data_IF_749010042088
#
_entry.id   IF_749010042088
#
_cell.length_a   1.000
_cell.length_b   1.000
_cell.length_c   1.000
_cell.angle_alpha   90.00
_cell.angle_beta   90.00
_cell.angle_gamma   90.00
#
_symmetry.space_group_name_H-M   'P 1'
#
loop_
_entity.id
_entity.type
_entity.pdbx_description
1 polymer ?
#
# COMPACT_ATOMS: atom_id res chain seq x y z
N UNK A 1 -16.50 22.58 -19.59
CA UNK A 1 -14.86 21.71 -19.46
C UNK A 1 -14.77 21.41 -18.04
N UNK A 2 -15.38 22.34 -16.95
CA UNK A 2 -14.85 22.68 -16.01
C UNK A 2 -15.39 21.05 -14.90
N UNK A 3 -16.46 20.69 -15.23
CA UNK A 3 -17.57 19.69 -13.97
C UNK A 3 -16.85 18.59 -14.69
N UNK A 4 -16.08 17.91 -15.86
CA UNK A 4 -15.82 16.58 -16.05
C UNK A 4 -14.25 16.78 -15.65
N UNK A 5 -13.57 17.87 -15.44
CA UNK A 5 -12.05 18.00 -14.36
C UNK A 5 -12.51 17.88 -13.22
N UNK A 6 -13.45 18.31 -12.18
CA UNK A 6 -14.22 17.88 -10.98
C UNK A 6 -13.99 16.49 -10.49
N UNK A 7 -15.00 16.11 -11.37
CA UNK A 7 -15.42 14.86 -11.47
C UNK A 7 -14.04 13.87 -11.95
N UNK A 8 -13.12 13.74 -12.76
CA UNK A 8 -12.19 13.50 -12.29
C UNK A 8 -10.86 13.64 -11.27
N UNK A 9 -10.94 14.79 -10.73
CA UNK A 9 -10.29 14.83 -9.47
C UNK A 9 -11.12 14.24 -8.54
N UNK A 10 -12.31 13.90 -8.02
CA UNK A 10 -13.01 13.16 -7.14
C UNK A 10 -13.15 11.84 -7.36
N UNK A 11 -12.55 11.26 -8.54
CA UNK A 11 -12.42 9.67 -8.70
C UNK A 11 -11.14 9.49 -8.36
N UNK A 12 -10.22 10.36 -8.75
CA UNK A 12 -8.54 9.94 -8.29
C UNK A 12 -8.51 10.02 -6.68
N UNK A 13 -9.13 10.68 -6.08
CA UNK A 13 -9.09 10.94 -4.53
C UNK A 13 -9.66 9.51 -3.79
N UNK A 14 -10.96 9.12 -4.57
CA UNK A 14 -11.48 7.77 -3.98
C UNK A 14 -10.53 6.92 -4.74
N UNK A 15 -10.05 6.80 -5.22
CA UNK A 15 -9.36 5.91 -5.86
C UNK A 15 -8.13 6.14 -4.94
N UNK A 16 -7.48 6.82 -4.61
CA UNK A 16 -6.05 7.18 -3.97
C UNK A 16 -6.54 6.68 -2.32
N UNK A 17 -7.87 7.10 -2.01
CA UNK A 17 -8.14 6.52 -0.76
C UNK A 17 -8.23 4.83 -0.54
N UNK A 18 -8.87 4.81 -1.56
CA UNK A 18 -9.15 2.72 -1.61
C UNK A 18 -8.16 2.25 -1.93
N UNK A 19 -7.03 2.67 -2.82
CA UNK A 19 -5.49 2.41 -2.85
C UNK A 19 -5.15 1.68 -1.36
N UNK A 20 -5.30 2.76 -0.80
CA UNK A 20 -4.53 3.11 0.92
C UNK A 20 -5.20 2.05 1.58
N UNK A 21 -6.58 1.97 1.45
CA UNK A 21 -7.49 0.98 2.61
C UNK A 21 -6.93 -0.34 1.91
N UNK A 22 -6.67 -0.49 1.06
CA UNK A 22 -5.95 -1.84 0.15
C UNK A 22 -4.63 -2.37 1.33
N UNK A 23 -3.99 -1.12 0.91
CA UNK A 23 -2.25 -0.96 1.62
C UNK A 23 -2.75 -1.51 3.32
N UNK A 24 -3.69 -0.59 3.62
CA UNK A 24 -3.41 -0.72 5.30
C UNK A 24 -4.04 -2.13 5.44
N UNK A 25 -4.84 -3.08 4.81
CA UNK A 25 -5.47 -4.69 4.92
C UNK A 25 -4.04 -5.22 4.72
N UNK A 26 -3.40 -5.17 4.11
CA UNK A 26 -2.25 -5.62 3.59
C UNK A 26 -1.85 -5.74 4.86
N UNK A 27 -1.21 -4.32 5.61
CA UNK A 27 -0.40 -4.80 6.52
C UNK A 27 -0.84 -5.68 8.18
N UNK A 28 -2.43 -5.29 7.99
CA UNK A 28 -2.88 -5.66 8.99
C UNK A 28 -2.80 -7.40 9.09
N UNK A 29 -2.72 -7.56 7.98
CA UNK A 29 -2.51 -9.43 8.27
C UNK A 29 -1.10 -9.56 8.15
N UNK A 30 -0.37 -8.82 8.10
CA UNK A 30 1.04 -9.18 8.13
C UNK A 30 1.44 -8.85 9.69
N UNK A 31 0.70 -8.10 10.24
CA UNK A 31 1.42 -7.61 11.40
C UNK A 31 0.57 -8.92 12.43
N UNK A 32 -0.75 -9.54 11.60
CA UNK A 32 -1.34 -10.51 12.66
C UNK A 32 -0.53 -12.11 12.37
N UNK A 33 -0.14 -11.83 11.34
CA UNK A 33 1.14 -13.23 10.79
C UNK A 33 2.66 -13.33 11.65
N UNK A 34 3.26 -11.76 11.53
CA UNK A 34 4.47 -12.25 12.09
C UNK A 34 3.91 -11.68 13.45
N UNK A 35 2.67 -11.64 14.57
CA UNK A 35 2.60 -11.68 15.87
C UNK A 35 2.04 -13.14 16.04
N UNK A 36 1.36 -14.22 15.13
CA UNK A 36 0.78 -15.52 15.58
C UNK A 36 2.17 -16.07 15.38
N UNK A 37 2.98 -16.03 14.48
CA UNK A 37 4.30 -16.69 14.63
C UNK A 37 5.09 -16.56 15.69
N UNK A 38 5.71 -14.96 16.25
CA UNK A 38 6.38 -14.92 17.23
C UNK A 38 5.55 -15.49 18.10
N UNK A 39 4.21 -15.65 18.25
CA UNK A 39 3.25 -16.57 19.68
C UNK A 39 3.72 -17.60 19.89
N UNK A 40 4.01 -18.54 18.67
CA UNK A 40 4.34 -20.05 18.82
C UNK A 40 5.46 -20.75 18.53
N UNK A 41 6.42 -19.73 18.77
CA UNK A 41 8.08 -20.24 18.83
C UNK A 41 8.39 -21.46 18.27
N UNK A 42 9.10 -22.32 18.75
CA UNK A 42 9.51 -23.66 17.80
C UNK A 42 8.73 -24.87 18.14
N UNK A 43 7.68 -25.12 17.50
CA UNK A 43 6.92 -26.21 17.75
C UNK A 43 7.72 -27.56 16.89
N UNK A 44 8.32 -27.57 16.34
CA UNK A 44 9.33 -28.90 15.40
C UNK A 44 10.04 -29.45 15.49
N UNK A 45 10.12 -29.37 17.11
CA UNK A 45 11.26 -30.02 18.16
C UNK A 45 12.95 -29.73 17.65
N UNK A 46 13.85 -30.37 18.60
CA UNK A 46 15.33 -30.02 18.16
C UNK A 46 16.25 -31.63 17.14
N UNK A 47 15.46 -32.36 16.56
CA UNK A 47 15.67 -33.63 16.33
C UNK A 47 16.13 -32.85 14.64
N UNK A 48 16.77 -33.59 14.16
CA UNK A 48 17.21 -33.73 13.08
C UNK A 48 15.65 -33.11 11.75
N UNK A 49 15.00 -33.54 11.82
CA UNK A 49 13.67 -33.69 10.90
C UNK A 49 13.20 -32.30 11.38
N UNK A 50 13.07 -31.86 12.68
CA UNK A 50 12.65 -30.25 13.58
C UNK A 50 13.64 -29.76 12.59
N UNK A 51 14.95 -29.48 12.91
CA UNK A 51 15.97 -28.86 11.89
C UNK A 51 15.86 -28.48 10.86
N UNK A 52 15.68 -29.86 9.80
CA UNK A 52 16.32 -29.42 8.51
C UNK A 52 14.76 -28.91 8.21
N UNK A 53 13.36 -29.02 8.52
CA UNK A 53 12.25 -28.34 8.15
C UNK A 53 12.31 -26.85 8.75
N UNK A 54 12.97 -26.46 10.21
CA UNK A 54 12.83 -24.93 10.66
C UNK A 54 14.32 -24.37 9.58
N UNK A 55 15.22 -24.98 9.84
CA UNK A 55 16.65 -24.20 9.07
C UNK A 55 16.94 -24.20 8.03
N UNK A 56 16.80 -25.51 7.13
CA UNK A 56 16.78 -26.00 5.89
C UNK A 56 17.38 -24.74 4.87
N UNK A 57 18.06 -24.33 4.11
CA UNK A 57 17.92 -23.47 2.69
C UNK A 57 16.53 -22.98 2.33
N UNK A 58 15.66 -23.76 2.46
CA UNK A 58 14.25 -23.24 1.64
C UNK A 58 13.36 -23.92 3.21
N UNK A 59 13.75 -23.80 4.22
CA UNK A 59 12.71 -23.66 5.77
C UNK A 59 12.20 -22.97 6.20
N UNK A 60 11.31 -23.27 7.00
CA UNK A 60 10.27 -22.48 7.21
C UNK A 60 10.44 -21.39 8.15
N UNK A 61 11.61 -21.10 8.47
CA UNK A 61 11.94 -19.89 9.13
C UNK A 61 12.04 -18.57 7.46
N UNK A 62 13.20 -19.26 6.82
CA UNK A 62 13.85 -18.50 5.71
C UNK A 62 12.35 -18.56 4.56
N UNK A 63 11.27 -19.21 4.53
CA UNK A 63 10.12 -19.17 3.83
C UNK A 63 9.05 -17.87 4.26
N UNK A 64 9.04 -17.93 5.82
CA UNK A 64 7.94 -16.93 6.53
C UNK A 64 8.35 -15.50 6.48
N UNK A 65 9.95 -15.19 6.71
CA UNK A 65 10.77 -14.38 6.63
C UNK A 65 10.46 -13.62 4.79
N UNK A 66 10.72 -14.21 4.05
CA UNK A 66 10.16 -13.85 2.78
C UNK A 66 8.88 -13.53 1.98
N UNK A 67 7.84 -14.26 2.67
CA UNK A 67 6.47 -14.06 2.85
C UNK A 67 5.85 -12.91 3.72
N UNK A 68 6.73 -12.42 4.71
CA UNK A 68 6.77 -11.42 5.11
C UNK A 68 6.87 -10.00 4.59
N UNK A 69 8.09 -9.97 4.12
CA UNK A 69 8.90 -8.77 3.64
C UNK A 69 8.28 -9.02 1.78
N UNK A 70 7.90 -10.06 1.01
CA UNK A 70 7.28 -10.04 -0.01
C UNK A 70 5.84 -9.40 0.08
N UNK A 71 4.84 -9.44 1.03
CA UNK A 71 4.20 -8.72 1.43
C UNK A 71 4.17 -6.97 1.48
N UNK A 72 5.38 -6.98 3.00
CA UNK A 72 5.70 -5.48 3.13
C UNK A 72 5.79 -4.63 1.72
N UNK A 73 6.76 -5.43 0.66
CA UNK A 73 7.05 -4.57 -0.56
C UNK A 73 5.61 -4.71 -1.31
N UNK A 74 4.65 -4.97 -1.21
CA UNK A 74 3.14 -5.22 -1.96
C UNK A 74 2.84 -4.07 -1.57
N UNK A 75 2.40 -4.04 -0.01
CA UNK A 75 1.99 -2.81 0.31
C UNK A 75 2.82 -0.99 0.45
N UNK A 76 4.00 -1.46 0.04
CA UNK A 76 4.60 -0.29 -0.21
C UNK A 76 4.37 -0.02 -1.85
N UNK A 77 4.50 -0.66 -2.60
CA UNK A 77 3.15 -0.39 -3.69
C UNK A 77 2.23 0.29 -3.82
N UNK A 78 1.42 -0.44 -3.19
CA UNK A 78 -0.07 0.52 -3.12
C UNK A 78 -0.26 1.68 -2.37
N UNK A 79 0.79 2.05 -1.10
CA UNK A 79 1.32 3.42 -0.99
C UNK A 79 1.68 4.35 -1.49
N UNK A 80 2.67 3.86 -2.79
CA UNK A 80 3.06 4.91 -3.78
C UNK A 80 1.72 5.28 -4.32
N UNK A 81 1.03 4.16 -5.17
CA UNK A 81 -0.24 4.23 -6.11
C UNK A 81 -1.18 5.30 -5.11
N UNK A 82 -1.36 5.75 -3.67
CA UNK A 82 -2.32 6.21 -3.28
C UNK A 82 -1.68 7.06 -3.18
N UNK A 83 -0.67 7.58 -2.61
CA UNK A 83 0.29 9.22 -2.86
C UNK A 83 -0.37 9.42 -4.13
N UNK A 84 0.63 8.98 -5.17
CA UNK A 84 0.08 9.11 -6.68
C UNK A 84 -0.75 9.44 -6.90
N UNK A 85 -1.71 8.86 -6.84
CA UNK A 85 -3.22 9.14 -6.85
C UNK A 85 -3.96 10.37 -6.32
N UNK A 86 -3.67 10.45 -4.70
CA UNK A 86 -3.94 11.92 -4.49
C UNK A 86 -2.95 13.07 -4.87
N UNK A 87 -2.11 12.77 -5.18
CA UNK A 87 -1.49 14.03 -5.34
C UNK A 87 -1.71 14.46 -7.03
N UNK A 88 -2.09 13.66 -7.76
CA UNK A 88 -2.45 13.68 -9.05
C UNK A 88 -4.22 14.87 -8.62
N UNK A 89 -4.98 14.38 -8.31
CA UNK A 89 -6.28 15.17 -7.99
C UNK A 89 -5.62 15.90 -7.38
N UNK A 90 -4.86 16.45 -6.43
CA UNK A 90 -4.02 17.73 -5.45
C UNK A 90 -3.55 18.67 -7.13
N UNK A 91 -2.50 18.21 -7.83
CA UNK A 91 -2.03 18.91 -8.87
C UNK A 91 -3.18 19.93 -9.56
N UNK A 92 -4.08 18.38 -10.06
CA UNK A 92 -5.30 18.88 -11.14
C UNK A 92 -6.09 20.13 -10.96
N UNK A 93 -6.69 20.07 -9.27
CA UNK A 93 -7.19 21.01 -8.17
C UNK A 93 -6.89 21.78 -8.45
N UNK A 94 -5.13 22.21 -8.26
CA UNK A 94 -5.03 23.61 -8.05
C UNK A 94 -4.66 24.19 -9.90
N UNK A 95 -4.39 23.49 -10.73
CA UNK A 95 -4.36 23.71 -11.55
C UNK A 95 -5.73 24.42 -12.32
N UNK A 96 -6.38 24.09 -11.88
CA UNK A 96 -8.08 24.41 -12.67
C UNK A 96 -8.35 25.64 -11.84
N UNK A 97 -8.04 25.63 -10.36
CA UNK A 97 -8.19 27.04 -9.59
C UNK A 97 -7.10 28.27 -9.93
N UNK A 98 -6.13 27.46 -10.57
CA UNK A 98 -5.45 28.80 -10.88
C UNK A 98 -5.26 29.50 -12.37
N UNK A 99 -6.10 28.66 -13.14
CA UNK A 99 -6.44 28.86 -14.73
C UNK A 99 -8.06 30.06 -14.64
N UNK A 100 -8.80 29.37 -13.65
CA UNK A 100 -10.48 29.78 -13.27
C UNK A 100 -9.96 31.45 -13.05
N UNK A 101 -8.67 31.83 -11.86
CA UNK A 101 -8.26 32.94 -11.48
C UNK A 101 -7.67 33.75 -12.37
N UNK A 102 -7.27 33.32 -13.54
CA UNK A 102 -6.39 33.86 -14.58
C UNK A 102 -7.64 34.70 -15.51
N UNK A 103 -8.61 33.80 -16.35
CA UNK A 103 -9.62 33.79 -17.35
C UNK A 103 -10.37 35.04 -16.60
N UNK A 104 -10.72 35.06 -15.12
CA UNK A 104 -11.46 35.90 -14.53
C UNK A 104 -10.99 37.59 -14.47
N UNK A 105 -9.65 37.65 -14.60
CA UNK A 105 -8.90 38.78 -14.37
C UNK A 105 -8.93 39.09 -16.09
N UNK A 106 -8.89 38.73 -16.99
CA UNK A 106 -8.88 39.16 -18.42
C UNK A 106 -10.20 39.26 -19.19
N UNK A 107 -11.27 39.18 -18.41
CA UNK A 107 -12.58 39.52 -19.08
C UNK A 107 -13.46 40.69 -18.16
N UNK A 108 -12.20 41.42 -17.93
CA UNK A 108 -13.10 42.98 -17.68
C UNK A 108 -12.18 44.21 -18.47
#
# INVERSE_FOLDING_TARGET
>A
MTDKVQAYIDLLGKAGGKTGDVRDRINKVLDTLESSLAARGRPWGTDEIGDQFANGANGYQATSVNLVKGGRNMSGTFDNFSDAQLKAAKDLRDTDFNSGRAYGRSGR
#
